data_IF_245347363007
#
_entry.id   IF_245347363007
#
_cell.length_a   1.000
_cell.length_b   1.000
_cell.length_c   1.000
_cell.angle_alpha   90.00
_cell.angle_beta   90.00
_cell.angle_gamma   90.00
#
_symmetry.space_group_name_H-M   'P 1'
#
loop_
_entity.id
_entity.type
_entity.pdbx_description
1 polymer ?
2 non-polymer ?
3 non-polymer ?
4 non-polymer ?
5 non-polymer ?
6 water ?
#
# COMPACT_ATOMS: atom_id res chain seq x y z
N UNK A 5 40.76 0.28 32.28
CA UNK A 5 40.07 -0.65 33.16
C UNK A 5 41.00 -1.80 33.56
N UNK A 6 40.59 -3.03 33.24
CA UNK A 6 41.41 -4.20 33.53
C UNK A 6 41.30 -5.18 32.37
N UNK A 7 42.24 -6.13 32.34
CA UNK A 7 42.37 -7.01 31.20
C UNK A 7 41.14 -7.91 31.07
N UNK A 8 40.64 -8.12 29.85
CA UNK A 8 39.46 -8.96 29.66
C UNK A 8 39.77 -10.44 29.84
N UNK A 9 38.72 -11.21 30.12
CA UNK A 9 38.82 -12.65 30.31
C UNK A 9 38.44 -13.34 29.00
N UNK A 10 39.44 -13.68 28.20
CA UNK A 10 39.18 -14.30 26.91
C UNK A 10 38.71 -15.74 27.04
N UNK A 11 38.95 -16.38 28.18
CA UNK A 11 38.53 -17.76 28.36
C UNK A 11 37.01 -17.87 28.52
N UNK A 12 36.36 -16.81 29.00
CA UNK A 12 34.92 -16.85 29.19
C UNK A 12 34.14 -16.74 27.89
N UNK A 13 34.78 -16.27 26.81
CA UNK A 13 34.11 -16.02 25.55
C UNK A 13 34.68 -16.85 24.42
N UNK A 14 35.50 -17.86 24.72
CA UNK A 14 36.09 -18.68 23.66
C UNK A 14 35.02 -19.49 22.92
N UNK A 15 33.95 -19.87 23.62
CA UNK A 15 32.87 -20.61 22.96
C UNK A 15 32.04 -19.71 22.08
N UNK A 16 31.90 -18.43 22.44
CA UNK A 16 31.12 -17.49 21.63
C UNK A 16 31.77 -17.29 20.26
N UNK A 17 33.10 -17.15 20.23
CA UNK A 17 33.79 -16.97 18.97
C UNK A 17 33.69 -18.21 18.09
N UNK A 18 33.80 -19.40 18.70
CA UNK A 18 33.64 -20.63 17.94
C UNK A 18 32.22 -20.78 17.40
N UNK A 19 31.23 -20.30 18.15
CA UNK A 19 29.85 -20.32 17.67
C UNK A 19 29.64 -19.35 16.51
N UNK A 20 30.49 -18.34 16.39
CA UNK A 20 30.39 -17.36 15.31
C UNK A 20 31.19 -17.76 14.07
N UNK A 21 31.72 -18.98 14.04
CA UNK A 21 32.45 -19.47 12.89
C UNK A 21 33.94 -19.25 12.94
N UNK A 22 34.48 -18.76 14.05
CA UNK A 22 35.91 -18.51 14.19
C UNK A 22 36.60 -19.78 14.67
N UNK A 23 37.62 -20.21 13.94
CA UNK A 23 38.34 -21.41 14.32
C UNK A 23 39.18 -21.16 15.57
N UNK A 24 39.38 -22.23 16.35
CA UNK A 24 40.14 -22.11 17.59
C UNK A 24 41.58 -21.70 17.36
N UNK A 25 42.11 -21.91 16.16
CA UNK A 25 43.49 -21.50 15.87
C UNK A 25 43.60 -19.97 15.86
N UNK A 26 42.57 -19.29 15.35
CA UNK A 26 42.60 -17.84 15.28
C UNK A 26 42.35 -17.17 16.63
N UNK A 27 41.70 -17.87 17.56
CA UNK A 27 41.28 -17.27 18.83
C UNK A 27 42.48 -17.07 19.73
N UNK A 28 42.81 -15.83 20.10
CA UNK A 28 43.92 -15.62 21.04
C UNK A 28 43.55 -16.09 22.44
N UNK A 29 44.45 -16.86 23.04
CA UNK A 29 44.21 -17.35 24.40
C UNK A 29 44.30 -16.22 25.41
N UNK A 30 45.28 -15.35 25.26
CA UNK A 30 45.49 -14.20 26.13
C UNK A 30 45.10 -12.92 25.41
N UNK A 31 44.75 -11.86 26.14
CA UNK A 31 44.39 -10.60 25.50
C UNK A 31 45.51 -10.06 24.63
N UNK A 32 45.14 -9.55 23.46
CA UNK A 32 46.09 -8.98 22.51
C UNK A 32 46.31 -7.51 22.83
N UNK A 33 47.57 -7.09 22.87
CA UNK A 33 47.93 -5.73 23.21
C UNK A 33 47.94 -4.78 22.01
N UNK A 34 47.72 -5.30 20.81
CA UNK A 34 47.65 -4.44 19.63
C UNK A 34 46.39 -3.57 19.67
N UNK A 35 46.47 -2.41 19.02
CA UNK A 35 45.37 -1.45 18.95
C UNK A 35 45.10 -1.17 17.48
N UNK A 36 44.40 -2.08 16.81
CA UNK A 36 44.15 -1.93 15.38
C UNK A 36 42.71 -2.27 15.03
N UNK A 37 41.89 -2.52 16.05
CA UNK A 37 40.48 -2.81 15.79
C UNK A 37 39.78 -1.58 15.24
N UNK A 38 38.96 -1.80 14.21
CA UNK A 38 38.23 -0.74 13.52
C UNK A 38 36.95 -0.34 14.21
N UNK A 39 36.24 -1.30 14.81
CA UNK A 39 34.92 -1.04 15.37
C UNK A 39 34.86 -1.22 16.87
N UNK A 40 35.43 -2.30 17.40
CA UNK A 40 35.49 -2.46 18.83
C UNK A 40 36.53 -1.52 19.43
N UNK A 41 36.45 -1.34 20.74
CA UNK A 41 37.45 -0.57 21.46
C UNK A 41 38.72 -1.40 21.64
N UNK A 42 39.87 -0.75 21.46
CA UNK A 42 41.17 -1.37 21.67
C UNK A 42 41.88 -0.59 22.78
N UNK A 43 41.57 -0.88 24.03
CA UNK A 43 42.16 -0.12 25.13
C UNK A 43 43.57 -0.63 25.42
N UNK A 44 44.21 0.01 26.41
CA UNK A 44 45.56 -0.39 26.80
C UNK A 44 45.55 -1.76 27.46
N UNK A 45 44.46 -2.13 28.14
CA UNK A 45 44.40 -3.41 28.83
C UNK A 45 44.34 -4.58 27.86
N UNK A 46 44.05 -4.32 26.58
CA UNK A 46 44.04 -5.36 25.57
C UNK A 46 42.63 -5.72 25.15
N UNK A 47 42.57 -6.63 24.18
CA UNK A 47 41.31 -7.12 23.64
C UNK A 47 41.44 -8.60 23.32
N UNK A 48 40.30 -9.30 23.34
CA UNK A 48 40.26 -10.72 23.02
C UNK A 48 40.01 -10.99 21.55
N UNK A 49 39.95 -9.96 20.72
CA UNK A 49 39.65 -10.09 19.31
C UNK A 49 40.83 -9.58 18.47
N UNK A 50 41.07 -10.25 17.36
CA UNK A 50 42.04 -9.81 16.37
C UNK A 50 41.33 -9.05 15.25
N UNK A 51 42.14 -8.48 14.35
CA UNK A 51 41.58 -7.77 13.21
C UNK A 51 40.80 -8.70 12.30
N UNK A 52 41.27 -9.94 12.15
CA UNK A 52 40.57 -10.89 11.28
C UNK A 52 39.28 -11.39 11.93
N UNK A 53 39.30 -11.59 13.25
CA UNK A 53 38.07 -11.97 13.94
C UNK A 53 37.01 -10.88 13.83
N UNK A 54 37.43 -9.62 13.96
CA UNK A 54 36.50 -8.51 13.86
C UNK A 54 35.91 -8.41 12.45
N UNK A 55 36.73 -8.63 11.43
CA UNK A 55 36.25 -8.54 10.06
C UNK A 55 35.23 -9.63 9.76
N UNK A 56 35.48 -10.86 10.21
CA UNK A 56 34.54 -11.95 10.00
C UNK A 56 33.19 -11.64 10.66
N UNK A 57 33.22 -11.27 11.93
CA UNK A 57 31.98 -10.94 12.63
C UNK A 57 31.33 -9.68 12.06
N UNK A 58 32.11 -8.79 11.44
CA UNK A 58 31.52 -7.61 10.83
C UNK A 58 30.69 -7.97 9.61
N UNK A 59 31.26 -8.76 8.70
CA UNK A 59 30.51 -9.18 7.52
C UNK A 59 29.37 -10.12 7.89
N UNK A 60 29.50 -10.84 9.01
CA UNK A 60 28.42 -11.71 9.46
C UNK A 60 27.21 -10.89 9.92
N UNK A 61 27.45 -9.80 10.66
CA UNK A 61 26.35 -8.97 11.15
C UNK A 61 25.64 -8.27 10.01
N UNK A 62 26.39 -7.79 9.01
CA UNK A 62 25.76 -7.11 7.88
C UNK A 62 24.93 -8.07 7.06
N UNK A 63 25.38 -9.31 6.90
CA UNK A 63 24.62 -10.29 6.14
C UNK A 63 23.40 -10.78 6.90
N UNK A 64 23.48 -10.85 8.23
CA UNK A 64 22.32 -11.27 9.01
C UNK A 64 21.22 -10.21 8.99
N UNK A 65 21.60 -8.93 9.08
CA UNK A 65 20.60 -7.87 9.02
C UNK A 65 19.99 -7.76 7.63
N UNK A 66 20.83 -7.82 6.59
CA UNK A 66 20.31 -7.74 5.23
C UNK A 66 19.46 -8.97 4.90
N UNK A 67 19.82 -10.13 5.41
CA UNK A 67 19.01 -11.31 5.19
C UNK A 67 17.66 -11.24 5.88
N UNK A 68 17.64 -10.75 7.14
CA UNK A 68 16.39 -10.69 7.89
C UNK A 68 15.43 -9.68 7.27
N UNK A 69 15.93 -8.51 6.86
CA UNK A 69 15.05 -7.51 6.27
C UNK A 69 14.58 -7.95 4.89
N UNK A 70 15.45 -8.62 4.12
CA UNK A 70 15.06 -9.08 2.80
C UNK A 70 13.90 -10.08 2.88
N UNK A 71 13.95 -10.99 3.85
CA UNK A 71 12.88 -11.97 4.01
C UNK A 71 11.58 -11.30 4.45
N UNK A 72 11.68 -10.33 5.35
CA UNK A 72 10.48 -9.65 5.84
C UNK A 72 9.85 -8.80 4.74
N UNK A 73 10.66 -8.06 4.00
CA UNK A 73 10.13 -7.13 3.01
C UNK A 73 9.55 -7.88 1.82
N UNK A 74 10.28 -8.88 1.30
CA UNK A 74 9.82 -9.59 0.12
C UNK A 74 8.56 -10.40 0.40
N UNK A 75 8.41 -10.91 1.63
CA UNK A 75 7.23 -11.68 1.97
C UNK A 75 6.00 -10.78 2.09
N UNK A 76 6.17 -9.58 2.67
CA UNK A 76 5.09 -8.61 2.69
C UNK A 76 4.75 -8.15 1.28
N UNK A 77 5.78 -7.84 0.49
CA UNK A 77 5.56 -7.42 -0.89
C UNK A 77 4.85 -8.50 -1.69
N UNK A 78 5.23 -9.76 -1.48
CA UNK A 78 4.60 -10.84 -2.24
C UNK A 78 3.15 -11.04 -1.86
N UNK A 79 2.83 -10.98 -0.57
CA UNK A 79 1.45 -11.17 -0.12
C UNK A 79 0.57 -10.04 -0.64
N UNK A 80 0.98 -8.79 -0.42
CA UNK A 80 0.19 -7.66 -0.88
C UNK A 80 0.05 -7.64 -2.40
N UNK A 81 1.10 -8.07 -3.11
CA UNK A 81 1.01 -8.11 -4.56
C UNK A 81 0.03 -9.15 -5.07
N UNK A 82 0.01 -10.32 -4.44
CA UNK A 82 -0.89 -11.37 -4.89
C UNK A 82 -2.33 -11.07 -4.50
N UNK A 83 -2.54 -10.47 -3.32
CA UNK A 83 -3.89 -10.07 -2.92
C UNK A 83 -4.44 -8.99 -3.83
N UNK A 84 -3.58 -8.10 -4.32
CA UNK A 84 -4.03 -7.12 -5.30
C UNK A 84 -4.42 -7.79 -6.61
N UNK A 85 -3.69 -8.82 -7.02
CA UNK A 85 -4.05 -9.54 -8.24
C UNK A 85 -5.35 -10.32 -8.06
N UNK A 86 -5.54 -10.93 -6.89
CA UNK A 86 -6.79 -11.62 -6.61
C UNK A 86 -7.96 -10.65 -6.58
N UNK A 87 -7.74 -9.45 -6.04
CA UNK A 87 -8.79 -8.43 -5.98
C UNK A 87 -9.21 -8.01 -7.39
N UNK A 88 -8.24 -7.73 -8.25
CA UNK A 88 -8.56 -7.30 -9.61
C UNK A 88 -9.26 -8.41 -10.39
N UNK A 89 -8.78 -9.65 -10.26
CA UNK A 89 -9.39 -10.76 -10.99
C UNK A 89 -10.83 -10.99 -10.55
N UNK A 90 -11.11 -10.83 -9.25
CA UNK A 90 -12.46 -11.04 -8.75
C UNK A 90 -13.41 -9.98 -9.31
N UNK A 91 -12.99 -8.71 -9.27
CA UNK A 91 -13.86 -7.65 -9.76
C UNK A 91 -13.99 -7.68 -11.27
N UNK A 92 -12.92 -8.07 -11.97
CA UNK A 92 -12.99 -8.19 -13.43
C UNK A 92 -13.98 -9.28 -13.82
N UNK A 93 -13.91 -10.44 -13.16
CA UNK A 93 -14.86 -11.50 -13.44
C UNK A 93 -16.26 -11.11 -13.00
N UNK A 94 -16.38 -10.44 -11.84
CA UNK A 94 -17.68 -9.97 -11.40
C UNK A 94 -18.29 -8.99 -12.39
N UNK A 95 -17.44 -8.19 -13.05
CA UNK A 95 -17.94 -7.23 -14.03
C UNK A 95 -18.47 -7.93 -15.27
N UNK A 96 -17.70 -8.89 -15.81
CA UNK A 96 -18.13 -9.60 -17.01
C UNK A 96 -19.37 -10.44 -16.74
N UNK A 97 -19.44 -11.06 -15.56
CA UNK A 97 -20.62 -11.85 -15.21
C UNK A 97 -21.85 -10.97 -15.06
N UNK A 98 -21.67 -9.70 -14.70
CA UNK A 98 -22.80 -8.81 -14.55
C UNK A 98 -23.37 -8.41 -15.91
N UNK A 99 -22.50 -8.11 -16.87
CA UNK A 99 -22.95 -7.76 -18.22
C UNK A 99 -23.88 -8.83 -18.80
N UNK A 100 -23.56 -10.10 -18.56
CA UNK A 100 -24.40 -11.18 -19.08
C UNK A 100 -25.69 -11.30 -18.29
N UNK A 101 -25.60 -11.28 -16.95
CA UNK A 101 -26.82 -11.34 -16.13
C UNK A 101 -27.72 -10.14 -16.38
N UNK A 102 -27.12 -8.95 -16.52
CA UNK A 102 -27.91 -7.77 -16.82
C UNK A 102 -28.61 -7.89 -18.17
N UNK A 103 -27.89 -8.37 -19.19
CA UNK A 103 -28.50 -8.54 -20.50
C UNK A 103 -29.59 -9.59 -20.48
N UNK A 104 -29.33 -10.72 -19.82
CA UNK A 104 -30.34 -11.77 -19.76
C UNK A 104 -31.54 -11.34 -18.92
N UNK A 105 -31.30 -10.56 -17.85
CA UNK A 105 -32.39 -10.14 -16.98
C UNK A 105 -33.32 -9.17 -17.69
N UNK A 106 -32.78 -8.26 -18.48
CA UNK A 106 -33.61 -7.26 -19.13
C UNK A 106 -34.24 -7.75 -20.42
N UNK A 107 -33.67 -8.79 -21.06
CA UNK A 107 -34.29 -9.34 -22.25
C UNK A 107 -35.53 -10.14 -21.89
N UNK A 108 -35.47 -10.92 -20.80
CA UNK A 108 -36.63 -11.67 -20.35
C UNK A 108 -37.70 -10.76 -19.75
N UNK A 109 -37.33 -9.55 -19.32
CA UNK A 109 -38.27 -8.65 -18.67
C UNK A 109 -38.88 -7.65 -19.65
N UNK A 110 -38.04 -6.95 -20.42
CA UNK A 110 -38.52 -5.90 -21.32
C UNK A 110 -38.63 -6.36 -22.75
N UNK A 111 -38.01 -7.48 -23.14
CA UNK A 111 -38.21 -8.02 -24.46
C UNK A 111 -37.39 -7.31 -25.54
N UNK A 112 -38.00 -7.23 -26.73
CA UNK A 112 -37.27 -6.75 -27.90
C UNK A 112 -37.00 -5.25 -27.81
N UNK A 113 -37.83 -4.51 -27.06
CA UNK A 113 -37.59 -3.07 -26.93
C UNK A 113 -36.28 -2.80 -26.22
N UNK A 114 -35.85 -3.70 -25.34
CA UNK A 114 -34.52 -3.56 -24.74
C UNK A 114 -33.45 -4.08 -25.69
N UNK A 115 -33.65 -5.27 -26.24
CA UNK A 115 -32.66 -5.86 -27.14
C UNK A 115 -32.40 -4.96 -28.34
N UNK A 116 -33.40 -4.18 -28.75
CA UNK A 116 -33.21 -3.21 -29.82
C UNK A 116 -32.18 -2.16 -29.46
N UNK A 117 -32.16 -1.75 -28.18
CA UNK A 117 -31.22 -0.75 -27.69
C UNK A 117 -30.19 -1.35 -26.74
N UNK A 118 -29.95 -2.66 -26.82
CA UNK A 118 -28.98 -3.28 -25.93
C UNK A 118 -27.58 -2.72 -26.14
N UNK A 119 -27.30 -2.20 -27.35
CA UNK A 119 -25.98 -1.66 -27.64
C UNK A 119 -25.66 -0.45 -26.76
N UNK A 120 -26.67 0.33 -26.39
CA UNK A 120 -26.43 1.48 -25.50
C UNK A 120 -25.91 1.00 -24.16
N UNK A 121 -26.41 -0.15 -23.69
CA UNK A 121 -25.99 -0.68 -22.40
C UNK A 121 -24.66 -1.42 -22.50
N UNK A 122 -24.43 -2.15 -23.59
CA UNK A 122 -23.16 -2.85 -23.75
C UNK A 122 -22.01 -1.87 -23.96
N UNK A 123 -22.26 -0.75 -24.65
CA UNK A 123 -21.22 0.26 -24.79
C UNK A 123 -20.85 0.88 -23.44
N UNK A 124 -21.84 1.06 -22.57
CA UNK A 124 -21.55 1.58 -21.23
C UNK A 124 -20.72 0.59 -20.43
N UNK A 125 -21.07 -0.70 -20.48
CA UNK A 125 -20.29 -1.70 -19.79
C UNK A 125 -18.87 -1.76 -20.32
N UNK A 126 -18.70 -1.63 -21.64
CA UNK A 126 -17.36 -1.65 -22.23
C UNK A 126 -16.52 -0.50 -21.69
N UNK A 127 -17.12 0.69 -21.54
CA UNK A 127 -16.40 1.80 -20.95
C UNK A 127 -16.07 1.54 -19.48
N UNK A 128 -17.00 0.91 -18.75
CA UNK A 128 -16.76 0.62 -17.34
C UNK A 128 -15.64 -0.41 -17.17
N UNK A 129 -15.64 -1.44 -18.02
CA UNK A 129 -14.57 -2.44 -17.97
C UNK A 129 -13.23 -1.80 -18.34
N UNK A 130 -13.22 -0.90 -19.32
CA UNK A 130 -11.99 -0.25 -19.72
C UNK A 130 -11.45 0.64 -18.60
N UNK A 131 -12.32 1.33 -17.86
CA UNK A 131 -11.85 2.17 -16.78
C UNK A 131 -11.16 1.35 -15.70
N UNK A 132 -11.80 0.25 -15.27
CA UNK A 132 -11.18 -0.57 -14.23
C UNK A 132 -9.88 -1.18 -14.70
N UNK A 133 -9.72 -1.38 -16.01
CA UNK A 133 -8.51 -1.98 -16.54
C UNK A 133 -7.35 -0.98 -16.57
N UNK A 134 -7.55 0.16 -17.24
CA UNK A 134 -6.46 1.13 -17.42
C UNK A 134 -6.76 2.51 -16.87
N UNK A 135 -8.00 2.81 -16.50
CA UNK A 135 -8.32 4.10 -15.89
C UNK A 135 -8.38 5.28 -16.84
N UNK A 136 -8.33 5.05 -18.15
CA UNK A 136 -8.37 6.13 -19.12
C UNK A 136 -9.79 6.35 -19.64
N UNK A 137 -10.71 6.58 -18.71
CA UNK A 137 -12.11 6.82 -19.01
C UNK A 137 -12.64 7.90 -18.07
N UNK A 138 -13.30 8.91 -18.63
CA UNK A 138 -14.01 9.91 -17.83
C UNK A 138 -15.39 9.35 -17.53
N UNK A 139 -15.56 8.84 -16.31
CA UNK A 139 -16.78 8.10 -15.98
C UNK A 139 -18.01 9.00 -16.04
N UNK A 140 -17.95 10.18 -15.43
CA UNK A 140 -19.10 11.08 -15.44
C UNK A 140 -19.46 11.50 -16.86
N UNK A 141 -18.44 11.71 -17.70
CA UNK A 141 -18.70 12.05 -19.10
C UNK A 141 -19.41 10.90 -19.83
N UNK A 142 -18.95 9.67 -19.61
CA UNK A 142 -19.58 8.52 -20.26
C UNK A 142 -20.98 8.30 -19.71
N UNK A 143 -21.17 8.52 -18.40
CA UNK A 143 -22.50 8.35 -17.81
C UNK A 143 -23.48 9.39 -18.35
N UNK A 144 -23.02 10.64 -18.51
CA UNK A 144 -23.92 11.68 -19.01
C UNK A 144 -24.31 11.42 -20.46
N UNK A 145 -23.37 10.97 -21.29
CA UNK A 145 -23.70 10.61 -22.67
C UNK A 145 -24.60 9.38 -22.72
N UNK A 146 -24.50 8.50 -21.73
CA UNK A 146 -25.37 7.34 -21.67
C UNK A 146 -26.82 7.74 -21.47
N UNK A 147 -27.09 8.61 -20.49
CA UNK A 147 -28.46 9.04 -20.25
C UNK A 147 -28.95 10.00 -21.32
N UNK A 148 -28.04 10.79 -21.92
CA UNK A 148 -28.43 11.66 -23.02
C UNK A 148 -28.98 10.85 -24.18
N UNK A 149 -28.34 9.73 -24.51
CA UNK A 149 -28.87 8.84 -25.54
C UNK A 149 -30.22 8.28 -25.12
N UNK A 150 -30.37 7.91 -23.85
CA UNK A 150 -31.67 7.46 -23.36
C UNK A 150 -32.70 8.59 -23.40
N UNK A 151 -32.27 9.83 -23.13
CA UNK A 151 -33.18 10.96 -23.22
C UNK A 151 -33.69 11.14 -24.64
N UNK A 152 -32.84 10.91 -25.64
CA UNK A 152 -33.25 11.06 -27.03
C UNK A 152 -34.23 9.96 -27.44
N UNK A 153 -33.90 8.72 -27.11
CA UNK A 153 -34.78 7.61 -27.47
C UNK A 153 -36.11 7.70 -26.75
N UNK A 154 -36.10 8.11 -25.49
CA UNK A 154 -37.34 8.26 -24.74
C UNK A 154 -38.20 9.38 -25.31
N UNK A 155 -37.61 10.31 -26.06
CA UNK A 155 -38.38 11.39 -26.67
C UNK A 155 -39.01 10.96 -27.99
N UNK A 156 -38.37 10.04 -28.71
CA UNK A 156 -38.92 9.59 -29.99
C UNK A 156 -40.17 8.75 -29.79
N UNK A 157 -40.10 7.75 -28.91
CA UNK A 157 -41.23 6.84 -28.76
C UNK A 157 -42.38 7.49 -28.00
N UNK A 158 -42.09 8.50 -27.18
CA UNK A 158 -43.18 9.31 -26.62
C UNK A 158 -43.96 9.99 -27.73
N UNK A 159 -43.26 10.49 -28.75
CA UNK A 159 -43.89 11.17 -29.88
C UNK A 159 -43.90 10.26 -31.11
N UNK A 160 -44.53 9.09 -30.96
CA UNK A 160 -44.83 8.26 -32.11
C UNK A 160 -45.84 8.91 -33.05
N UNK A 161 -46.53 9.96 -32.59
CA UNK A 161 -47.45 10.68 -33.46
C UNK A 161 -46.70 11.47 -34.52
N UNK A 162 -45.50 11.93 -34.21
CA UNK A 162 -44.66 12.67 -35.14
C UNK A 162 -43.63 11.74 -35.77
N UNK A 163 -42.93 12.27 -36.78
CA UNK A 163 -41.85 11.56 -37.45
C UNK A 163 -40.54 12.32 -37.19
N UNK A 164 -39.58 11.63 -36.60
CA UNK A 164 -38.27 12.20 -36.27
C UNK A 164 -37.15 11.45 -36.97
N UNK A 165 -37.36 11.06 -38.23
CA UNK A 165 -36.33 10.39 -39.00
C UNK A 165 -35.21 11.34 -39.42
N UNK A 166 -35.35 12.64 -39.16
CA UNK A 166 -34.35 13.62 -39.54
C UNK A 166 -33.17 13.61 -38.57
N UNK A 167 -32.01 14.05 -39.07
CA UNK A 167 -30.84 14.24 -38.23
C UNK A 167 -30.77 15.63 -37.61
N UNK A 168 -31.92 16.30 -37.48
CA UNK A 168 -32.05 17.43 -36.57
C UNK A 168 -32.00 17.00 -35.10
N UNK A 169 -31.72 15.71 -34.85
CA UNK A 169 -31.70 15.18 -33.48
C UNK A 169 -30.60 15.79 -32.63
N UNK A 170 -29.59 16.40 -33.24
CA UNK A 170 -28.55 17.10 -32.48
C UNK A 170 -29.14 18.19 -31.61
N UNK A 171 -30.21 18.83 -32.08
CA UNK A 171 -30.91 19.81 -31.26
C UNK A 171 -31.55 19.15 -30.05
N UNK A 172 -32.13 17.96 -30.24
CA UNK A 172 -32.68 17.21 -29.11
C UNK A 172 -31.57 16.80 -28.16
N UNK A 173 -30.43 16.37 -28.70
CA UNK A 173 -29.30 15.99 -27.85
C UNK A 173 -28.78 17.19 -27.07
N UNK A 174 -28.62 18.34 -27.75
CA UNK A 174 -28.13 19.53 -27.07
C UNK A 174 -29.13 20.04 -26.04
N UNK A 175 -30.43 19.89 -26.30
CA UNK A 175 -31.44 20.36 -25.36
C UNK A 175 -31.64 19.40 -24.21
N UNK A 176 -31.44 18.09 -24.44
CA UNK A 176 -31.54 17.12 -23.35
C UNK A 176 -30.38 17.22 -22.38
N UNK A 177 -29.33 17.97 -22.70
CA UNK A 177 -28.20 18.11 -21.78
C UNK A 177 -28.59 18.92 -20.54
N UNK A 178 -29.46 19.92 -20.71
CA UNK A 178 -29.88 20.75 -19.59
C UNK A 178 -31.20 20.30 -18.98
N UNK A 179 -31.95 19.42 -19.65
CA UNK A 179 -33.22 18.94 -19.14
C UNK A 179 -33.01 17.69 -18.29
N UNK A 180 -33.99 17.41 -17.43
CA UNK A 180 -33.95 16.28 -16.51
C UNK A 180 -35.23 15.47 -16.65
N UNK A 181 -35.35 14.70 -17.73
CA UNK A 181 -36.62 13.98 -17.98
C UNK A 181 -36.95 12.94 -16.90
N UNK A 182 -35.95 12.32 -16.30
CA UNK A 182 -36.16 11.29 -15.28
C UNK A 182 -36.02 11.84 -13.86
N UNK A 183 -35.99 13.16 -13.69
CA UNK A 183 -35.72 13.74 -12.39
C UNK A 183 -34.24 13.69 -12.06
N UNK A 184 -33.92 13.45 -10.79
CA UNK A 184 -32.54 13.39 -10.33
C UNK A 184 -32.00 11.96 -10.26
N UNK A 185 -32.77 10.99 -10.75
CA UNK A 185 -32.34 9.58 -10.68
C UNK A 185 -31.08 9.34 -11.50
N UNK A 186 -30.97 9.79 -12.76
CA UNK A 186 -29.72 9.54 -13.50
C UNK A 186 -28.50 10.19 -12.87
N UNK A 187 -28.62 11.43 -12.39
CA UNK A 187 -27.48 12.10 -11.79
C UNK A 187 -27.04 11.42 -10.50
N UNK A 188 -28.00 11.03 -9.66
CA UNK A 188 -27.64 10.33 -8.43
C UNK A 188 -27.00 8.99 -8.73
N UNK A 189 -27.49 8.28 -9.76
CA UNK A 189 -26.93 6.98 -10.10
C UNK A 189 -25.57 7.12 -10.75
N UNK A 190 -25.38 8.16 -11.58
CA UNK A 190 -24.09 8.35 -12.25
C UNK A 190 -22.99 8.64 -11.25
N UNK A 191 -23.28 9.42 -10.21
CA UNK A 191 -22.25 9.74 -9.21
C UNK A 191 -21.93 8.52 -8.36
N UNK A 192 -22.96 7.78 -7.94
CA UNK A 192 -22.71 6.59 -7.12
C UNK A 192 -21.96 5.52 -7.88
N UNK A 193 -22.19 5.40 -9.20
CA UNK A 193 -21.41 4.47 -10.01
C UNK A 193 -19.97 4.97 -10.15
N UNK A 194 -19.80 6.26 -10.43
CA UNK A 194 -18.46 6.81 -10.61
C UNK A 194 -17.64 6.67 -9.33
N UNK A 195 -18.22 7.04 -8.19
CA UNK A 195 -17.51 6.89 -6.92
C UNK A 195 -17.12 5.44 -6.68
N UNK A 196 -18.02 4.50 -7.00
CA UNK A 196 -17.76 3.10 -6.73
C UNK A 196 -16.60 2.58 -7.58
N UNK A 197 -16.59 2.92 -8.88
CA UNK A 197 -15.55 2.41 -9.76
C UNK A 197 -14.20 3.07 -9.48
N UNK A 198 -14.19 4.34 -9.12
CA UNK A 198 -12.93 5.00 -8.77
C UNK A 198 -12.36 4.42 -7.48
N UNK A 199 -13.20 4.24 -6.47
CA UNK A 199 -12.74 3.67 -5.22
C UNK A 199 -12.29 2.22 -5.40
N UNK A 200 -13.00 1.45 -6.23
CA UNK A 200 -12.64 0.05 -6.43
C UNK A 200 -11.30 -0.09 -7.15
N UNK A 201 -11.12 0.67 -8.24
CA UNK A 201 -9.87 0.60 -8.99
C UNK A 201 -8.69 1.12 -8.16
N UNK A 202 -8.87 2.26 -7.51
CA UNK A 202 -7.79 2.85 -6.73
C UNK A 202 -7.37 1.93 -5.59
N UNK A 203 -8.33 1.24 -4.97
CA UNK A 203 -8.01 0.32 -3.89
C UNK A 203 -7.02 -0.76 -4.34
N UNK A 204 -7.30 -1.39 -5.48
CA UNK A 204 -6.39 -2.39 -6.01
C UNK A 204 -5.12 -1.82 -6.60
N UNK A 205 -5.21 -0.65 -7.23
CA UNK A 205 -4.02 -0.05 -7.84
C UNK A 205 -3.04 0.44 -6.78
N UNK A 206 -3.56 1.07 -5.72
CA UNK A 206 -2.69 1.53 -4.65
C UNK A 206 -2.03 0.36 -3.93
N UNK A 207 -2.77 -0.75 -3.76
CA UNK A 207 -2.18 -1.92 -3.14
C UNK A 207 -1.07 -2.51 -3.99
N UNK A 208 -1.23 -2.47 -5.32
CA UNK A 208 -0.19 -2.96 -6.22
C UNK A 208 1.06 -2.09 -6.13
N UNK A 209 0.88 -0.77 -6.17
CA UNK A 209 2.02 0.14 -6.11
C UNK A 209 2.75 0.00 -4.78
N UNK A 210 2.01 -0.18 -3.69
CA UNK A 210 2.65 -0.40 -2.39
C UNK A 210 3.50 -1.67 -2.39
N UNK A 211 3.05 -2.70 -3.10
CA UNK A 211 3.85 -3.91 -3.21
C UNK A 211 5.08 -3.68 -4.08
N UNK A 212 4.96 -2.84 -5.10
CA UNK A 212 6.08 -2.57 -5.99
C UNK A 212 7.13 -1.72 -5.30
N UNK A 213 6.70 -0.64 -4.62
CA UNK A 213 7.67 0.24 -3.96
C UNK A 213 8.33 -0.47 -2.79
N UNK A 214 7.60 -1.37 -2.11
CA UNK A 214 8.21 -2.14 -1.03
C UNK A 214 9.30 -3.05 -1.56
N UNK A 215 9.06 -3.67 -2.72
CA UNK A 215 10.06 -4.55 -3.31
C UNK A 215 11.32 -3.77 -3.73
N UNK A 216 11.15 -2.52 -4.18
CA UNK A 216 12.29 -1.72 -4.60
C UNK A 216 13.17 -1.29 -3.42
N UNK A 217 12.62 -1.26 -2.20
CA UNK A 217 13.42 -0.93 -1.03
C UNK A 217 14.53 -1.94 -0.82
N UNK A 218 14.36 -3.16 -1.35
CA UNK A 218 15.40 -4.18 -1.25
C UNK A 218 16.68 -3.79 -1.98
N UNK A 219 16.61 -2.84 -2.91
CA UNK A 219 17.79 -2.41 -3.66
C UNK A 219 18.73 -1.53 -2.85
N UNK A 220 18.31 -1.06 -1.68
CA UNK A 220 19.12 -0.15 -0.87
C UNK A 220 20.02 -0.98 0.03
N UNK A 221 21.33 -0.86 -0.17
CA UNK A 221 22.30 -1.58 0.63
C UNK A 221 22.66 -0.79 1.88
N UNK A 222 23.05 -1.51 2.93
CA UNK A 222 23.55 -0.87 4.14
C UNK A 222 24.87 -0.18 3.85
N UNK A 223 25.12 0.94 4.54
CA UNK A 223 26.33 1.71 4.34
C UNK A 223 27.40 1.33 5.37
N UNK A 224 28.60 1.87 5.16
CA UNK A 224 29.72 1.53 6.04
C UNK A 224 29.48 2.00 7.48
N UNK A 225 28.79 3.13 7.66
CA UNK A 225 28.51 3.60 9.01
C UNK A 225 27.63 2.62 9.77
N UNK A 226 26.76 1.90 9.07
CA UNK A 226 25.93 0.89 9.73
C UNK A 226 26.76 -0.29 10.20
N UNK A 227 27.74 -0.72 9.40
CA UNK A 227 28.56 -1.86 9.78
C UNK A 227 29.28 -1.61 11.10
N UNK A 228 29.82 -0.40 11.29
CA UNK A 228 30.55 -0.11 12.51
C UNK A 228 29.66 -0.19 13.75
N UNK A 229 28.51 0.48 13.71
CA UNK A 229 27.61 0.47 14.87
C UNK A 229 27.02 -0.91 15.11
N UNK A 230 26.82 -1.69 14.04
CA UNK A 230 26.20 -3.00 14.18
C UNK A 230 27.13 -3.98 14.90
N UNK A 231 28.42 -3.93 14.59
CA UNK A 231 29.37 -4.85 15.21
C UNK A 231 29.68 -4.47 16.65
N UNK A 232 29.78 -3.17 16.92
CA UNK A 232 29.97 -2.73 18.30
C UNK A 232 28.80 -3.17 19.18
N UNK A 233 27.59 -3.23 18.60
CA UNK A 233 26.42 -3.62 19.37
C UNK A 233 26.35 -5.14 19.56
N UNK A 234 26.59 -5.90 18.50
CA UNK A 234 26.28 -7.32 18.52
C UNK A 234 27.47 -8.19 18.92
N UNK A 235 28.69 -7.82 18.51
CA UNK A 235 29.85 -8.70 18.68
C UNK A 235 30.93 -8.18 19.62
N UNK A 236 31.10 -6.86 19.74
CA UNK A 236 32.23 -6.33 20.48
C UNK A 236 32.15 -6.60 21.98
N UNK A 237 30.99 -7.03 22.49
CA UNK A 237 30.92 -7.39 23.89
C UNK A 237 31.82 -8.57 24.23
N UNK A 238 31.88 -9.57 23.34
CA UNK A 238 32.73 -10.72 23.57
C UNK A 238 34.21 -10.35 23.49
N UNK A 239 34.54 -9.30 22.73
CA UNK A 239 35.94 -8.86 22.65
C UNK A 239 36.45 -8.31 23.96
N UNK A 240 35.57 -7.90 24.87
CA UNK A 240 35.96 -7.48 26.21
C UNK A 240 35.76 -8.58 27.24
N UNK A 241 35.59 -9.83 26.81
CA UNK A 241 35.38 -10.92 27.73
C UNK A 241 33.97 -11.04 28.28
N UNK A 242 33.04 -10.22 27.81
CA UNK A 242 31.66 -10.24 28.28
C UNK A 242 30.86 -11.25 27.48
N UNK A 243 29.95 -11.95 28.18
CA UNK A 243 29.07 -12.92 27.54
C UNK A 243 27.62 -12.47 27.45
N UNK A 244 27.27 -11.33 28.04
CA UNK A 244 25.89 -10.89 28.06
C UNK A 244 25.43 -10.42 26.68
N UNK A 245 24.13 -10.54 26.45
CA UNK A 245 23.53 -10.07 25.22
C UNK A 245 23.46 -8.54 25.22
N UNK A 246 23.35 -7.93 24.05
CA UNK A 246 23.19 -6.46 24.00
C UNK A 246 21.86 -6.03 24.58
N UNK A 247 21.84 -4.80 25.09
CA UNK A 247 20.59 -4.25 25.61
C UNK A 247 19.60 -4.04 24.47
N UNK A 248 18.31 -4.21 24.78
CA UNK A 248 17.28 -4.13 23.76
C UNK A 248 17.24 -2.74 23.13
N UNK A 249 17.08 -1.70 23.97
CA UNK A 249 17.04 -0.34 23.44
C UNK A 249 18.31 0.02 22.71
N UNK A 250 19.46 -0.50 23.16
CA UNK A 250 20.71 -0.29 22.44
C UNK A 250 20.65 -0.95 21.06
N UNK A 251 20.18 -2.20 21.00
CA UNK A 251 20.03 -2.87 19.71
C UNK A 251 19.05 -2.14 18.81
N UNK A 252 17.91 -1.70 19.37
CA UNK A 252 16.89 -1.03 18.56
C UNK A 252 17.43 0.25 17.95
N UNK A 253 18.18 1.02 18.74
CA UNK A 253 18.75 2.27 18.24
C UNK A 253 19.74 2.03 17.11
N UNK A 254 20.49 0.92 17.18
CA UNK A 254 21.47 0.62 16.13
C UNK A 254 20.76 0.23 14.84
N UNK A 255 19.78 -0.67 14.93
CA UNK A 255 19.06 -1.10 13.73
C UNK A 255 18.28 0.07 13.14
N UNK A 256 17.72 0.92 13.99
CA UNK A 256 17.03 2.11 13.48
C UNK A 256 17.96 2.99 12.68
N UNK A 257 19.22 3.10 13.10
CA UNK A 257 20.17 3.88 12.34
C UNK A 257 20.59 3.20 11.05
N UNK A 258 20.82 1.89 11.11
CA UNK A 258 21.11 1.12 9.90
C UNK A 258 19.99 1.26 8.88
N UNK A 259 18.74 1.27 9.33
CA UNK A 259 17.57 1.36 8.47
C UNK A 259 16.95 2.76 8.48
N UNK A 260 17.74 3.79 8.80
CA UNK A 260 17.18 5.13 8.91
C UNK A 260 16.76 5.70 7.56
N UNK A 261 17.28 5.15 6.45
CA UNK A 261 16.82 5.59 5.13
C UNK A 261 15.34 5.30 4.89
N UNK A 262 14.71 4.54 5.77
CA UNK A 262 13.29 4.21 5.69
C UNK A 262 12.42 5.11 6.54
N UNK A 263 12.97 6.22 7.06
CA UNK A 263 12.24 7.02 8.03
C UNK A 263 11.01 7.67 7.41
N UNK A 264 11.21 8.48 6.37
CA UNK A 264 10.08 9.08 5.66
C UNK A 264 9.17 8.01 5.08
N UNK A 265 9.75 6.96 4.51
CA UNK A 265 8.95 5.90 3.90
C UNK A 265 8.08 5.20 4.93
N UNK A 266 8.56 5.09 6.17
CA UNK A 266 7.75 4.48 7.22
C UNK A 266 6.54 5.34 7.55
N UNK A 267 6.72 6.65 7.67
CA UNK A 267 5.60 7.52 8.04
C UNK A 267 4.55 7.57 6.94
N UNK A 268 4.98 7.65 5.68
CA UNK A 268 4.02 7.64 4.59
C UNK A 268 3.35 6.28 4.42
N UNK A 269 4.05 5.20 4.79
CA UNK A 269 3.43 3.88 4.78
C UNK A 269 2.25 3.83 5.74
N UNK A 270 2.37 4.49 6.89
CA UNK A 270 1.25 4.59 7.81
C UNK A 270 0.10 5.40 7.19
N UNK A 271 0.43 6.48 6.49
CA UNK A 271 -0.60 7.24 5.78
C UNK A 271 -1.27 6.39 4.72
N UNK A 272 -0.49 5.55 4.03
CA UNK A 272 -1.06 4.63 3.06
C UNK A 272 -2.02 3.65 3.72
N UNK A 273 -1.64 3.10 4.87
CA UNK A 273 -2.48 2.13 5.55
C UNK A 273 -3.77 2.78 6.07
N UNK A 274 -3.68 4.03 6.53
CA UNK A 274 -4.87 4.71 7.02
C UNK A 274 -5.80 5.09 5.88
N UNK A 275 -5.24 5.47 4.73
CA UNK A 275 -6.07 5.79 3.58
C UNK A 275 -6.69 4.54 2.98
N UNK A 276 -5.96 3.42 3.00
CA UNK A 276 -6.52 2.15 2.53
C UNK A 276 -7.68 1.71 3.39
N UNK A 277 -7.59 1.91 4.72
CA UNK A 277 -8.68 1.51 5.59
C UNK A 277 -9.91 2.39 5.38
N UNK A 278 -9.71 3.64 4.99
CA UNK A 278 -10.85 4.52 4.70
C UNK A 278 -11.54 4.09 3.41
N UNK A 279 -10.77 3.77 2.37
CA UNK A 279 -11.38 3.32 1.12
C UNK A 279 -12.06 1.97 1.32
N UNK A 280 -11.43 1.06 2.07
CA UNK A 280 -12.07 -0.22 2.38
C UNK A 280 -13.37 -0.01 3.14
N UNK A 281 -13.45 1.03 3.96
CA UNK A 281 -14.71 1.34 4.64
C UNK A 281 -15.78 1.74 3.63
N UNK A 282 -15.39 2.52 2.61
CA UNK A 282 -16.33 2.90 1.57
C UNK A 282 -16.76 1.70 0.73
N UNK A 283 -15.80 0.85 0.37
CA UNK A 283 -16.11 -0.31 -0.48
C UNK A 283 -17.04 -1.30 0.22
N UNK A 284 -16.95 -1.40 1.54
CA UNK A 284 -17.84 -2.25 2.30
C UNK A 284 -19.14 -1.56 2.68
N UNK A 285 -19.28 -0.27 2.36
CA UNK A 285 -20.46 0.48 2.73
C UNK A 285 -21.07 1.28 1.58
N UNK A 286 -20.94 2.60 1.65
CA UNK A 286 -21.67 3.48 0.74
C UNK A 286 -21.27 3.25 -0.71
N UNK A 287 -19.98 3.07 -0.97
CA UNK A 287 -19.47 2.97 -2.33
C UNK A 287 -19.53 1.55 -2.87
N UNK A 288 -20.16 0.62 -2.15
CA UNK A 288 -20.23 -0.76 -2.62
C UNK A 288 -21.03 -0.82 -3.91
N UNK A 289 -20.46 -1.49 -4.92
CA UNK A 289 -21.10 -1.57 -6.22
C UNK A 289 -22.39 -2.38 -6.18
N UNK A 290 -22.58 -3.20 -5.14
CA UNK A 290 -23.82 -3.94 -5.00
C UNK A 290 -24.94 -3.01 -4.54
N UNK A 291 -24.61 -1.95 -3.80
CA UNK A 291 -25.62 -1.04 -3.27
C UNK A 291 -26.26 -0.18 -4.36
N UNK A 292 -25.68 -0.13 -5.56
CA UNK A 292 -26.28 0.64 -6.65
C UNK A 292 -27.05 -0.23 -7.63
N UNK A 293 -26.88 -1.56 -7.57
CA UNK A 293 -27.58 -2.47 -8.48
C UNK A 293 -28.68 -3.25 -7.79
N UNK A 294 -28.61 -3.43 -6.46
CA UNK A 294 -29.71 -4.09 -5.76
C UNK A 294 -31.02 -3.32 -5.89
N UNK A 295 -31.09 -2.00 -5.63
CA UNK A 295 -32.38 -1.31 -5.75
C UNK A 295 -32.58 -0.69 -7.12
N UNK A 296 -32.12 -1.37 -8.17
CA UNK A 296 -32.13 -0.76 -9.50
C UNK A 296 -33.55 -0.66 -10.06
N UNK A 297 -34.42 -1.62 -9.76
CA UNK A 297 -35.77 -1.59 -10.32
C UNK A 297 -36.60 -0.46 -9.71
N UNK A 298 -36.34 -0.11 -8.46
CA UNK A 298 -37.07 0.99 -7.85
C UNK A 298 -36.58 2.33 -8.39
N UNK A 299 -35.30 2.43 -8.74
CA UNK A 299 -34.80 3.65 -9.37
C UNK A 299 -35.39 3.83 -10.77
N UNK A 300 -35.62 2.73 -11.48
CA UNK A 300 -36.26 2.82 -12.79
C UNK A 300 -37.72 3.25 -12.64
N UNK A 301 -38.41 2.72 -11.62
CA UNK A 301 -39.80 3.08 -11.39
C UNK A 301 -39.95 4.55 -11.07
N UNK A 302 -39.00 5.11 -10.31
CA UNK A 302 -39.05 6.55 -10.03
C UNK A 302 -38.75 7.36 -11.28
N UNK A 303 -37.84 6.87 -12.13
CA UNK A 303 -37.55 7.56 -13.38
C UNK A 303 -38.77 7.57 -14.30
N UNK A 304 -39.48 6.44 -14.38
CA UNK A 304 -40.68 6.38 -15.21
C UNK A 304 -41.78 7.26 -14.62
N UNK A 305 -41.93 7.24 -13.29
CA UNK A 305 -42.90 8.11 -12.64
C UNK A 305 -42.60 9.58 -12.90
N UNK A 306 -41.32 9.95 -12.89
CA UNK A 306 -40.94 11.33 -13.19
C UNK A 306 -41.14 11.66 -14.66
N UNK A 307 -41.00 10.68 -15.54
CA UNK A 307 -41.19 10.92 -16.96
C UNK A 307 -42.66 11.01 -17.36
N UNK A 308 -43.55 10.39 -16.58
CA UNK A 308 -44.98 10.52 -16.86
C UNK A 308 -45.54 11.84 -16.33
N UNK A 309 -44.93 12.39 -15.27
CA UNK A 309 -45.37 13.69 -14.76
C UNK A 309 -44.80 14.85 -15.56
N UNK A 310 -43.60 14.68 -16.12
CA UNK A 310 -42.92 15.73 -16.85
C UNK A 310 -42.86 15.48 -18.35
N UNK A 311 -43.44 14.39 -18.84
CA UNK A 311 -43.35 14.07 -20.26
C UNK A 311 -44.06 15.09 -21.13
N UNK A 312 -45.29 15.45 -20.76
CA UNK A 312 -46.02 16.45 -21.53
C UNK A 312 -45.37 17.82 -21.41
N UNK A 313 -44.68 18.09 -20.30
CA UNK A 313 -44.03 19.38 -20.11
C UNK A 313 -42.73 19.46 -20.91
N UNK A 314 -42.00 18.36 -21.02
CA UNK A 314 -40.72 18.40 -21.70
C UNK A 314 -40.88 18.30 -23.22
N UNK A 315 -41.87 17.55 -23.70
CA UNK A 315 -42.07 17.43 -25.14
C UNK A 315 -42.47 18.76 -25.77
N UNK A 316 -43.03 19.67 -24.99
CA UNK A 316 -43.31 21.01 -25.50
C UNK A 316 -42.07 21.90 -25.44
N UNK A 317 -41.22 21.72 -24.43
CA UNK A 317 -40.01 22.52 -24.33
C UNK A 317 -38.97 22.10 -25.37
N UNK A 318 -39.02 20.84 -25.81
CA UNK A 318 -38.11 20.39 -26.85
C UNK A 318 -38.49 21.00 -28.20
N UNK A 319 -39.79 21.06 -28.50
CA UNK A 319 -40.24 21.71 -29.73
C UNK A 319 -39.83 23.17 -29.77
N UNK A 320 -39.78 23.83 -28.61
CA UNK A 320 -39.28 25.20 -28.53
C UNK A 320 -37.77 25.18 -28.66
N UNK A 321 -37.26 25.67 -29.79
CA UNK A 321 -35.84 25.70 -30.06
C UNK A 321 -35.38 24.71 -31.10
N UNK A 322 -36.17 23.67 -31.37
CA UNK A 322 -35.83 22.68 -32.39
C UNK A 322 -36.86 22.67 -33.52
N UNK A 323 -38.13 22.44 -33.22
CA UNK A 323 -39.16 22.41 -34.23
C UNK A 323 -40.26 21.40 -33.94
N UNK A 438 -23.41 -16.01 2.09
CA UNK A 438 -24.30 -14.89 2.37
C UNK A 438 -23.54 -13.57 2.25
N UNK A 439 -22.23 -13.67 2.08
CA UNK A 439 -21.36 -12.51 1.93
C UNK A 439 -20.70 -12.55 0.56
N UNK A 440 -20.79 -11.48 -0.23
CA UNK A 440 -20.19 -11.50 -1.56
C UNK A 440 -18.67 -11.66 -1.49
N UNK A 441 -18.12 -12.36 -2.48
CA UNK A 441 -16.68 -12.61 -2.50
C UNK A 441 -15.90 -11.32 -2.70
N UNK A 442 -16.51 -10.30 -3.29
CA UNK A 442 -15.83 -9.01 -3.39
C UNK A 442 -15.63 -8.38 -2.02
N UNK A 443 -16.64 -8.48 -1.15
CA UNK A 443 -16.46 -8.03 0.23
C UNK A 443 -15.43 -8.86 0.97
N UNK A 444 -15.33 -10.15 0.64
CA UNK A 444 -14.40 -11.03 1.34
C UNK A 444 -12.94 -10.66 1.03
N UNK A 445 -12.65 -10.34 -0.24
CA UNK A 445 -11.29 -9.98 -0.59
C UNK A 445 -10.97 -8.56 -0.10
N UNK A 446 -11.96 -7.68 -0.05
CA UNK A 446 -11.75 -6.35 0.49
C UNK A 446 -11.46 -6.43 1.99
N UNK A 447 -12.21 -7.28 2.72
CA UNK A 447 -11.94 -7.46 4.14
C UNK A 447 -10.58 -8.11 4.36
N UNK A 448 -10.21 -9.05 3.49
CA UNK A 448 -8.91 -9.71 3.63
C UNK A 448 -7.77 -8.71 3.45
N UNK A 449 -7.83 -7.91 2.38
CA UNK A 449 -6.82 -6.88 2.15
C UNK A 449 -6.81 -5.87 3.29
N UNK A 450 -7.98 -5.44 3.74
CA UNK A 450 -8.07 -4.44 4.80
C UNK A 450 -7.40 -4.92 6.08
N UNK A 451 -7.57 -6.21 6.42
CA UNK A 451 -6.97 -6.73 7.63
C UNK A 451 -5.46 -6.87 7.48
N UNK A 452 -4.99 -7.29 6.30
CA UNK A 452 -3.56 -7.48 6.11
C UNK A 452 -2.84 -6.14 6.01
N UNK A 453 -3.45 -5.15 5.36
CA UNK A 453 -2.88 -3.81 5.35
C UNK A 453 -2.86 -3.24 6.77
N UNK A 454 -3.88 -3.58 7.56
CA UNK A 454 -3.88 -3.20 8.97
C UNK A 454 -2.72 -3.86 9.71
N UNK A 455 -2.38 -5.09 9.33
CA UNK A 455 -1.26 -5.78 9.98
C UNK A 455 0.08 -5.15 9.62
N UNK A 456 0.25 -4.73 8.37
CA UNK A 456 1.50 -4.16 7.89
C UNK A 456 1.59 -2.65 8.09
N UNK A 457 0.71 -2.07 8.90
CA UNK A 457 0.73 -0.62 9.11
C UNK A 457 2.04 -0.17 9.75
N UNK A 458 2.45 -0.84 10.83
CA UNK A 458 3.68 -0.52 11.54
C UNK A 458 4.85 -1.40 11.10
N UNK A 459 4.82 -1.90 9.87
CA UNK A 459 5.82 -2.87 9.43
C UNK A 459 7.22 -2.29 9.47
N UNK A 460 7.39 -1.06 8.98
CA UNK A 460 8.73 -0.50 8.83
C UNK A 460 9.32 -0.08 10.17
N UNK A 461 8.52 0.52 11.05
CA UNK A 461 9.04 0.90 12.36
C UNK A 461 9.22 -0.30 13.27
N UNK A 462 8.61 -1.43 12.95
CA UNK A 462 8.75 -2.65 13.73
C UNK A 462 9.95 -3.50 13.30
N UNK A 463 10.56 -3.19 12.15
CA UNK A 463 11.74 -3.95 11.72
C UNK A 463 12.86 -3.94 12.75
N UNK A 464 13.29 -2.81 13.30
CA UNK A 464 14.34 -2.88 14.34
C UNK A 464 13.94 -3.73 15.54
N UNK A 465 12.68 -3.65 15.97
CA UNK A 465 12.22 -4.52 17.05
C UNK A 465 12.16 -5.98 16.61
N UNK A 466 11.90 -6.22 15.32
CA UNK A 466 11.87 -7.60 14.83
C UNK A 466 13.28 -8.16 14.71
N UNK A 467 14.24 -7.34 14.27
CA UNK A 467 15.62 -7.79 14.13
C UNK A 467 16.22 -8.14 15.49
N UNK A 468 15.91 -7.34 16.52
CA UNK A 468 16.48 -7.53 17.84
C UNK A 468 15.80 -8.64 18.64
N UNK A 469 14.95 -9.45 18.01
CA UNK A 469 14.24 -10.52 18.70
C UNK A 469 14.52 -11.91 18.13
N UNK A 470 15.40 -12.03 17.15
CA UNK A 470 15.68 -13.32 16.53
C UNK A 470 16.76 -14.07 17.31
N UNK A 471 17.10 -15.27 16.84
CA UNK A 471 18.14 -16.06 17.49
C UNK A 471 19.53 -15.47 17.26
N UNK A 472 19.70 -14.75 16.15
CA UNK A 472 21.03 -14.24 15.81
C UNK A 472 21.51 -13.20 16.82
N UNK A 473 20.61 -12.34 17.28
CA UNK A 473 21.01 -11.29 18.21
C UNK A 473 20.48 -11.64 19.60
N UNK A 474 19.17 -11.79 19.70
CA UNK A 474 18.49 -12.19 20.94
C UNK A 474 18.86 -11.26 22.10
N UNK A 475 18.68 -9.97 21.87
CA UNK A 475 19.07 -8.96 22.85
C UNK A 475 18.29 -9.14 24.14
N UNK A 476 18.93 -8.80 25.26
CA UNK A 476 18.33 -8.94 26.57
C UNK A 476 17.46 -7.73 26.88
N UNK A 477 16.28 -7.99 27.46
CA UNK A 477 15.35 -6.92 27.78
C UNK A 477 15.77 -6.10 29.00
N UNK A 478 16.77 -6.56 29.75
CA UNK A 478 17.24 -5.85 30.93
C UNK A 478 17.88 -4.52 30.56
N UNK A 481 19.15 -4.40 34.53
CA UNK A 481 19.89 -5.65 34.63
C UNK A 481 21.24 -5.60 33.93
N UNK A 482 21.75 -6.77 33.56
CA UNK A 482 23.07 -6.89 32.95
C UNK A 482 22.91 -7.08 31.44
N UNK A 483 23.35 -6.09 30.67
CA UNK A 483 23.36 -6.19 29.22
C UNK A 483 24.43 -5.28 28.67
N UNK A 484 24.91 -5.62 27.46
CA UNK A 484 25.98 -4.89 26.81
C UNK A 484 25.44 -3.59 26.21
N UNK A 485 25.97 -2.46 26.67
CA UNK A 485 25.51 -1.15 26.20
C UNK A 485 26.48 -0.48 25.24
N UNK A 486 27.47 -1.22 24.73
CA UNK A 486 28.46 -0.69 23.83
C UNK A 486 29.79 -0.40 24.49
N UNK A 487 29.83 -0.27 25.81
CA UNK A 487 31.08 0.03 26.51
C UNK A 487 31.30 -0.95 27.66
N UNK A 488 30.26 -1.19 28.45
CA UNK A 488 30.36 -2.04 29.62
C UNK A 488 29.07 -2.84 29.77
N UNK A 489 29.01 -3.66 30.80
CA UNK A 489 27.81 -4.41 31.16
C UNK A 489 27.10 -3.58 32.22
N UNK A 490 26.27 -2.64 31.77
CA UNK A 490 25.60 -1.72 32.66
C UNK A 490 24.30 -1.28 32.00
N UNK A 491 23.63 -0.30 32.61
CA UNK A 491 22.39 0.22 32.05
C UNK A 491 22.67 1.07 30.82
N UNK A 492 21.81 0.91 29.80
CA UNK A 492 21.89 1.73 28.60
C UNK A 492 21.22 3.06 28.86
N UNK A 493 21.98 4.15 28.75
CA UNK A 493 21.48 5.46 29.16
C UNK A 493 20.45 6.01 28.18
N UNK A 494 20.75 5.94 26.88
CA UNK A 494 19.88 6.54 25.89
C UNK A 494 18.55 5.80 25.80
N UNK A 495 17.54 6.51 25.31
CA UNK A 495 16.23 5.93 25.03
C UNK A 495 16.07 5.71 23.54
N UNK A 496 15.03 4.96 23.17
CA UNK A 496 14.77 4.67 21.77
C UNK A 496 14.47 5.98 21.04
N UNK A 497 15.32 6.31 20.08
CA UNK A 497 15.22 7.59 19.39
C UNK A 497 14.11 7.58 18.35
N UNK A 498 13.52 8.76 18.13
CA UNK A 498 12.53 8.96 17.08
C UNK A 498 12.86 10.15 16.20
N UNK A 499 14.07 10.69 16.31
CA UNK A 499 14.47 11.86 15.54
C UNK A 499 14.69 11.48 14.07
N UNK A 500 14.67 12.50 13.22
CA UNK A 500 14.91 12.35 11.79
C UNK A 500 16.23 13.05 11.47
N UNK A 501 17.30 12.27 11.32
CA UNK A 501 18.60 12.79 10.98
C UNK A 501 19.67 12.60 12.04
N UNK A 502 19.32 12.01 13.19
CA UNK A 502 20.29 11.79 14.26
C UNK A 502 19.96 10.46 14.95
N UNK A 503 20.96 9.96 15.68
CA UNK A 503 20.85 8.70 16.41
C UNK A 503 21.96 8.69 17.45
N UNK A 504 21.69 8.25 18.68
CA UNK A 504 22.75 8.26 19.71
C UNK A 504 23.93 7.36 19.40
N UNK A 505 23.74 6.36 18.54
CA UNK A 505 24.80 5.42 18.19
C UNK A 505 25.51 5.78 16.90
N UNK A 506 25.22 6.95 16.33
CA UNK A 506 25.84 7.39 15.09
C UNK A 506 26.30 8.83 15.24
N UNK A 507 27.46 9.14 14.63
CA UNK A 507 28.02 10.48 14.77
C UNK A 507 27.16 11.51 14.04
N UNK A 508 26.93 11.30 12.75
CA UNK A 508 26.12 12.22 11.98
C UNK A 508 24.78 11.65 11.59
N UNK A 509 24.34 11.91 10.36
CA UNK A 509 23.08 11.37 9.88
C UNK A 509 23.27 9.92 9.45
N UNK A 510 22.60 8.96 10.10
CA UNK A 510 22.78 7.55 9.71
C UNK A 510 22.36 7.25 8.28
N UNK A 511 21.48 8.05 7.69
CA UNK A 511 21.05 7.84 6.31
C UNK A 511 21.95 8.66 5.38
N UNK A 512 22.59 7.97 4.44
CA UNK A 512 23.46 8.63 3.50
C UNK A 512 22.66 9.19 2.32
N UNK A 513 23.28 10.13 1.60
CA UNK A 513 22.62 10.73 0.46
C UNK A 513 22.31 9.70 -0.63
N UNK A 514 23.16 8.69 -0.78
CA UNK A 514 22.90 7.66 -1.78
C UNK A 514 21.67 6.84 -1.43
N UNK A 515 21.45 6.58 -0.13
CA UNK A 515 20.31 5.77 0.27
C UNK A 515 19.00 6.53 0.07
N UNK A 516 18.96 7.80 0.46
CA UNK A 516 17.73 8.57 0.30
C UNK A 516 17.44 8.86 -1.17
N UNK A 517 18.48 8.90 -2.02
CA UNK A 517 18.26 9.10 -3.45
C UNK A 517 17.62 7.86 -4.08
N UNK A 518 17.97 6.66 -3.59
CA UNK A 518 17.32 5.45 -4.07
C UNK A 518 15.87 5.37 -3.60
N UNK A 519 15.57 5.94 -2.43
CA UNK A 519 14.22 5.92 -1.90
C UNK A 519 13.33 7.02 -2.46
N UNK A 520 13.89 7.96 -3.23
CA UNK A 520 13.13 9.13 -3.67
C UNK A 520 11.96 8.74 -4.56
N UNK A 521 12.22 7.91 -5.57
CA UNK A 521 11.14 7.52 -6.49
C UNK A 521 10.12 6.63 -5.79
N UNK A 522 10.58 5.78 -4.88
CA UNK A 522 9.64 4.95 -4.12
C UNK A 522 8.81 5.78 -3.17
N UNK A 523 9.41 6.83 -2.58
CA UNK A 523 8.65 7.73 -1.73
C UNK A 523 7.63 8.52 -2.55
N UNK A 524 7.98 8.90 -3.77
CA UNK A 524 7.06 9.67 -4.60
C UNK A 524 5.90 8.83 -5.09
N UNK A 525 6.16 7.56 -5.45
CA UNK A 525 5.07 6.69 -5.87
C UNK A 525 4.13 6.38 -4.72
N UNK A 526 4.68 6.16 -3.52
CA UNK A 526 3.84 5.88 -2.36
C UNK A 526 2.97 7.07 -2.02
N UNK A 527 3.53 8.28 -2.04
CA UNK A 527 2.73 9.47 -1.77
C UNK A 527 1.68 9.68 -2.86
N UNK A 528 2.02 9.34 -4.10
CA UNK A 528 1.06 9.50 -5.19
C UNK A 528 -0.16 8.62 -4.99
N UNK A 529 0.04 7.39 -4.51
CA UNK A 529 -1.09 6.51 -4.25
C UNK A 529 -1.94 7.01 -3.08
N UNK A 530 -1.32 7.68 -2.11
CA UNK A 530 -2.07 8.21 -0.97
C UNK A 530 -3.01 9.32 -1.41
N UNK A 531 -2.59 10.12 -2.39
CA UNK A 531 -3.45 11.18 -2.90
C UNK A 531 -4.66 10.58 -3.61
N UNK A 532 -4.45 9.51 -4.38
CA UNK A 532 -5.56 8.88 -5.08
C UNK A 532 -6.52 8.20 -4.11
N UNK A 533 -5.99 7.59 -3.05
CA UNK A 533 -6.85 6.98 -2.05
C UNK A 533 -7.70 8.02 -1.33
N UNK A 534 -7.09 9.16 -0.97
CA UNK A 534 -7.85 10.21 -0.29
C UNK A 534 -8.92 10.80 -1.21
N UNK A 535 -8.56 11.05 -2.48
CA UNK A 535 -9.56 11.54 -3.44
C UNK A 535 -10.67 10.51 -3.63
N UNK A 536 -10.32 9.23 -3.72
CA UNK A 536 -11.33 8.19 -3.91
C UNK A 536 -12.24 8.09 -2.69
N UNK A 537 -11.71 8.33 -1.49
CA UNK A 537 -12.53 8.29 -0.29
C UNK A 537 -13.57 9.41 -0.29
N UNK A 538 -13.17 10.61 -0.73
CA UNK A 538 -14.10 11.73 -0.77
C UNK A 538 -14.98 11.71 -2.01
N UNK A 539 -14.54 11.07 -3.09
CA UNK A 539 -15.35 10.92 -4.28
C UNK A 539 -15.44 12.14 -5.16
N UNK A 540 -14.65 13.18 -4.89
CA UNK A 540 -14.70 14.39 -5.71
C UNK A 540 -13.67 14.30 -6.83
N UNK A 541 -13.93 15.05 -7.90
CA UNK A 541 -13.04 15.06 -9.07
C UNK A 541 -13.33 16.28 -9.95
#
# INVERSE_FOLDING_TARGET
ETGDQFSPNCSAVTHIFQARGIDAIEIPQKPSNERVLRYCESPSVGTCCTYNMETRMAMQSRQQLEGHTKDQISRMSGILGSKATKFKDIFTALLKESRTQFNSMFIRTYGVIYERNSYVFSDLFKELETYFANGRVDLLEVMDKFFNTLYQKMFTVLNTQYTFDENYMRCVSEHMKELKPFGDVPDKLSVQIKRSFVATRTYGQALTTASEVAKKVLNVRLNADCTGALTKMQHCGACKGYTEKPCTNYCVNVIKGCLHYQHEFDSEWENFAMAMDKVAERLLGSFNIVMVVEPLNIKISEAIMNFQDSGQDITNRVFQGCGRPKLQAMKQSISPKLQGVQILNARSPVEADTLDIDETLDEAIVLQERAAAEPGSQETSAQQSQEQGVGKSGNGGGGGGGNNRRQQQRRKQQQQRRKQQNNRDDNDDDDNESGGGREPILDRIVRDIRQRVKDYKKFWSNLPHSVCSNEDIASSSDVDGMCWNGHTIDRYMHSITTEHGSNPEFTGNPASTKQTAQMASQLSHLKNAIVHLRNAYNGQDVEWSEQGTLEVLFQ
#
